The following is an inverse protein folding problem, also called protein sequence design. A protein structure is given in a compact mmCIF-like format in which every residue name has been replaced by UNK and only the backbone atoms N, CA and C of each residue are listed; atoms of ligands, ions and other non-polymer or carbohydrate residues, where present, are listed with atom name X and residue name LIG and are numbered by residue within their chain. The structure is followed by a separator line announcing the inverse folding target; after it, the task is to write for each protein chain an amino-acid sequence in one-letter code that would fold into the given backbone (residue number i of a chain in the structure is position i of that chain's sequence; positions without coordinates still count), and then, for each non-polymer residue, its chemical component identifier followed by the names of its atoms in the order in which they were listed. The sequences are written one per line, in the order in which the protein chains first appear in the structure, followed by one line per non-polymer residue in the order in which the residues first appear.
data_IF_706712982216
#
_entry.id   IF_706712982216
#
_cell.length_a   1.000
_cell.length_b   1.000
_cell.length_c   1.000
_cell.angle_alpha   90.00
_cell.angle_beta   90.00
_cell.angle_gamma   90.00
#
_symmetry.space_group_name_H-M   'P 1'
#
loop_
_entity.id
_entity.type
_entity.pdbx_description
1 polymer ?
#
# COMPACT_ATOMS: atom_id res chain seq x y z
N UNK A 1 1.60 28.40 -17.72
CA UNK A 1 -0.05 27.94 -16.66
C UNK A 1 0.92 27.44 -15.30
N UNK A 2 0.59 28.50 -14.50
CA UNK A 2 0.92 28.25 -12.76
C UNK A 2 0.29 26.82 -12.63
N UNK A 3 1.18 25.86 -11.91
CA UNK A 3 0.55 24.80 -11.03
C UNK A 3 0.13 25.39 -10.08
N UNK A 4 -1.67 25.35 -10.16
CA UNK A 4 -2.78 25.50 -8.88
C UNK A 4 -1.97 23.71 -8.48
N UNK A 5 -1.79 24.33 -7.08
CA UNK A 5 -1.11 23.27 -6.34
C UNK A 5 -1.76 22.00 -6.64
N UNK A 6 -1.62 21.05 -7.26
CA UNK A 6 -2.41 19.44 -7.81
C UNK A 6 -1.97 18.62 -6.07
N UNK A 7 -2.89 18.31 -5.39
CA UNK A 7 -3.35 17.69 -4.08
C UNK A 7 -3.06 16.48 -3.99
N UNK A 8 -2.80 15.11 -3.12
CA UNK A 8 -2.31 14.34 -3.39
C UNK A 8 -3.53 13.25 -2.58
N UNK A 9 -4.79 12.68 -2.82
CA UNK A 9 -5.71 12.06 -1.73
C UNK A 9 -4.58 11.19 -1.24
N UNK A 10 -4.58 10.20 -0.26
CA UNK A 10 -4.26 9.33 -0.30
C UNK A 10 -5.66 7.71 0.62
N UNK A 11 -5.73 7.01 -0.06
CA UNK A 11 -6.39 5.93 0.51
C UNK A 11 -6.28 4.83 1.37
N UNK A 12 -7.25 4.42 2.43
CA UNK A 12 -6.85 3.74 3.39
C UNK A 12 -5.76 2.65 3.18
N UNK A 13 -5.80 1.82 2.27
CA UNK A 13 -5.19 0.48 1.99
C UNK A 13 -4.04 1.51 1.94
N UNK A 14 -3.95 1.74 0.79
CA UNK A 14 -2.50 2.92 0.67
C UNK A 14 -1.63 3.28 1.63
N UNK A 15 -2.34 3.89 2.49
CA UNK A 15 -2.14 4.84 3.81
C UNK A 15 -1.24 3.63 4.53
N UNK A 16 -2.07 2.12 4.92
CA UNK A 16 -1.87 1.13 6.02
C UNK A 16 -1.14 0.15 5.33
N UNK A 17 -0.88 0.19 4.16
CA UNK A 17 -0.11 -0.59 3.74
C UNK A 17 1.45 0.07 4.11
N UNK A 18 1.91 1.08 3.65
CA UNK A 18 3.24 1.82 3.40
C UNK A 18 3.67 2.02 5.15
N UNK A 19 2.80 2.30 5.96
CA UNK A 19 3.48 1.46 7.65
C UNK A 19 3.32 0.83 8.07
N UNK A 20 2.64 -0.31 7.92
CA UNK A 20 2.74 -1.67 8.25
C UNK A 20 4.16 -1.98 7.59
N UNK A 21 4.39 -1.96 6.47
CA UNK A 21 6.11 -2.40 6.25
C UNK A 21 7.07 -1.65 6.71
N UNK A 22 6.68 -0.45 6.95
CA UNK A 22 8.12 0.16 7.97
C UNK A 22 8.00 -0.14 9.07
N UNK A 23 7.28 -0.63 9.87
CA UNK A 23 6.41 -0.96 11.48
C UNK A 23 7.55 -2.84 11.14
N UNK A 24 7.11 -3.59 9.78
CA UNK A 24 7.53 -4.38 10.24
C UNK A 24 9.32 -4.50 10.48
N UNK A 25 9.82 -3.68 9.59
CA UNK A 25 11.13 -3.43 9.47
C UNK A 25 11.43 -2.08 9.93
N UNK A 26 11.92 -1.56 11.42
CA UNK A 26 12.12 -0.85 11.80
C UNK A 26 13.63 0.01 11.98
N UNK A 27 14.21 -1.36 11.66
CA UNK A 27 15.75 -1.23 11.81
C UNK A 27 16.39 -0.84 10.35
N UNK A 28 15.40 -0.60 9.27
CA UNK A 28 16.29 -0.81 7.91
C UNK A 28 15.38 -0.25 6.98
N UNK A 29 15.78 0.57 6.28
CA UNK A 29 15.34 1.35 5.00
C UNK A 29 14.56 0.42 4.32
N UNK A 30 12.95 1.07 4.37
CA UNK A 30 12.15 0.45 3.45
C UNK A 30 11.46 1.43 2.45
N UNK A 31 11.34 0.90 1.25
CA UNK A 31 10.54 1.59 -0.10
C UNK A 31 9.64 0.56 -0.43
N UNK A 32 8.53 1.19 -1.42
CA UNK A 32 7.36 0.78 -2.35
C UNK A 32 6.99 1.92 -3.07
N UNK A 33 6.38 1.42 -3.82
CA UNK A 33 5.15 2.22 -5.07
C UNK A 33 3.94 2.67 -4.92
N UNK A 34 3.55 4.07 -4.95
CA UNK A 34 2.42 4.32 -5.02
C UNK A 34 1.60 4.10 -6.36
N UNK A 35 0.33 3.79 -6.34
CA UNK A 35 -0.67 3.11 -7.31
C UNK A 35 -1.94 3.84 -6.99
N UNK A 36 -1.98 4.60 -8.38
CA UNK A 36 -3.30 5.40 -8.44
C UNK A 36 -3.52 6.01 -9.59
N UNK A 37 -4.01 7.31 -9.83
CA UNK A 37 -4.34 7.70 -10.97
C UNK A 37 -4.59 9.28 -10.79
N UNK A 38 -4.58 10.21 -11.45
CA UNK A 38 -4.95 11.29 -11.37
C UNK A 38 -6.94 11.56 -11.52
N UNK A 39 -7.26 12.68 -10.99
CA UNK A 39 -8.92 12.40 -10.81
C UNK A 39 -9.39 13.01 -12.61
N UNK A 40 -10.20 13.16 -12.87
CA UNK A 40 -11.14 13.69 -13.91
C UNK A 40 -10.64 15.39 -13.95
N UNK A 41 -10.97 15.32 -12.80
CA UNK A 41 -10.46 17.37 -12.68
C UNK A 41 -8.92 17.98 -12.98
N UNK A 42 -8.36 16.99 -13.47
CA UNK A 42 -6.93 16.88 -13.35
C UNK A 42 -6.66 17.98 -11.85
N UNK A 43 -6.95 17.74 -10.69
CA UNK A 43 -6.20 18.83 -9.54
C UNK A 43 -6.05 17.69 -8.79
N UNK A 44 -6.37 16.32 -8.51
CA UNK A 44 -5.90 15.51 -7.06
C UNK A 44 -4.97 14.17 -8.13
N UNK A 45 -4.04 13.66 -7.63
CA UNK A 45 -3.37 12.44 -7.57
C UNK A 45 -4.19 11.69 -6.38
N UNK A 46 -4.91 10.47 -6.86
CA UNK A 46 -5.45 9.14 -6.56
C UNK A 46 -4.39 8.42 -5.94
N UNK A 47 -4.05 8.35 -4.82
CA UNK A 47 -3.17 7.34 -4.37
C UNK A 47 -4.02 6.23 -3.67
N UNK A 48 -4.82 5.44 -4.58
CA UNK A 48 -5.53 4.12 -4.57
C UNK A 48 -4.98 2.95 -3.49
N UNK A 49 -3.63 2.46 -3.86
CA UNK A 49 -2.80 1.74 -3.36
C UNK A 49 -1.62 1.60 -3.13
N UNK A 50 -0.80 0.63 -2.46
CA UNK A 50 0.91 1.01 -2.57
C UNK A 50 1.25 -0.54 -2.67
N UNK A 51 2.38 -0.60 -3.03
CA UNK A 51 3.36 -2.04 -3.05
C UNK A 51 4.09 -2.08 -2.59
N UNK A 52 4.14 -2.38 -1.09
CA UNK A 52 5.28 -2.73 -0.83
C UNK A 52 6.59 -3.64 -1.25
N UNK A 53 7.84 -2.57 -1.14
CA UNK A 53 9.27 -3.45 -2.29
C UNK A 53 9.84 -4.03 -1.51
N UNK A 54 10.84 -3.15 -0.74
CA UNK A 54 12.00 -3.82 -0.52
C UNK A 54 12.33 -3.79 1.11
N UNK A 55 12.51 -4.28 2.06
CA UNK A 55 13.31 -3.82 2.99
C UNK A 55 15.02 -4.53 3.33
N UNK A 56 15.29 -5.05 2.40
CA UNK A 56 16.99 -4.81 2.38
C UNK A 56 17.35 -4.56 0.82
N UNK A 57 18.83 -4.25 0.57
CA UNK A 57 19.34 -4.39 -0.24
C UNK A 57 19.17 -3.15 -1.65
N UNK A 58 17.84 -2.15 -1.46
CA UNK A 58 17.20 -1.10 -1.78
C UNK A 58 18.04 -0.46 -3.03
N UNK A 59 19.24 -0.63 -3.31
CA UNK A 59 20.40 0.13 -4.17
C UNK A 59 19.93 -0.45 -5.23
N UNK A 60 19.58 -2.09 -5.36
CA UNK A 60 19.95 -3.02 -6.58
C UNK A 60 19.15 -2.69 -7.63
N UNK A 61 19.37 -2.07 -8.37
CA UNK A 61 18.76 -2.14 -9.95
C UNK A 61 17.76 -3.04 -10.63
N UNK A 62 18.61 -4.35 -11.15
CA UNK A 62 17.50 -5.09 -11.77
C UNK A 62 16.39 -5.71 -10.66
N UNK A 63 16.24 -5.46 -10.13
CA UNK A 63 15.52 -5.56 -8.83
C UNK A 63 14.50 -5.30 -8.95
N UNK A 64 14.65 -3.63 -8.59
CA UNK A 64 13.62 -2.42 -8.66
C UNK A 64 13.07 -2.72 -9.72
N UNK A 65 13.90 -2.51 -11.71
CA UNK A 65 13.45 -2.62 -12.75
C UNK A 65 12.23 -3.52 -12.91
N UNK A 66 12.61 -5.38 -12.34
CA UNK A 66 11.32 -6.38 -12.83
C UNK A 66 10.53 -5.98 -11.66
N UNK A 67 10.14 -5.40 -10.56
CA UNK A 67 9.17 -4.81 -9.59
C UNK A 67 8.44 -4.17 -10.49
N UNK A 68 9.18 -2.75 -10.88
CA UNK A 68 8.02 -1.63 -11.59
C UNK A 68 7.73 -2.45 -12.27
N UNK A 69 8.20 -3.32 -13.36
CA UNK A 69 7.39 -3.94 -14.79
C UNK A 69 6.02 -4.75 -14.22
N UNK A 70 6.17 -5.34 -13.16
CA UNK A 70 5.46 -6.67 -12.48
C UNK A 70 4.02 -5.77 -11.89
N UNK A 71 4.38 -5.11 -11.22
CA UNK A 71 3.58 -4.00 -10.65
C UNK A 71 2.68 -2.94 -12.15
N UNK A 72 3.61 -2.98 -12.81
CA UNK A 72 2.75 -2.24 -14.32
C UNK A 72 1.78 -3.01 -15.32
N UNK A 73 2.39 -4.50 -15.07
CA UNK A 73 1.03 -4.86 -15.78
C UNK A 73 0.00 -5.61 -15.33
N UNK A 74 0.02 -5.58 -13.81
CA UNK A 74 -0.77 -6.23 -12.53
C UNK A 74 -1.91 -4.71 -12.82
N UNK A 75 -1.21 -3.28 -12.83
CA UNK A 75 -2.46 -3.04 -11.72
C UNK A 75 -3.11 -1.70 -12.99
N UNK A 76 -2.03 -1.64 -14.51
CA UNK A 76 -2.74 -1.03 -15.83
C UNK A 76 -3.81 -1.64 -16.31
N UNK A 77 -4.03 -3.19 -15.83
CA UNK A 77 -5.17 -4.56 -16.42
C UNK A 77 -6.38 -3.83 -15.64
N UNK A 78 -6.20 -3.45 -14.36
CA UNK A 78 -6.92 -2.27 -13.72
C UNK A 78 -7.05 -0.92 -13.55
N UNK A 79 -6.95 -0.25 -14.46
CA UNK A 79 -6.85 1.03 -14.87
C UNK A 79 -6.29 2.09 -14.09
N UNK A 80 -5.22 1.66 -13.05
CA UNK A 80 -4.21 2.42 -12.83
C UNK A 80 -2.59 2.68 -13.10
N UNK A 81 -2.36 3.18 -12.12
CA UNK A 81 -0.33 3.54 -13.00
C UNK A 81 0.30 3.80 -11.90
N UNK A 82 1.28 3.51 -11.88
CA UNK A 82 2.62 4.01 -10.80
C UNK A 82 2.66 5.54 -10.74
N UNK A 83 1.91 5.84 -9.13
CA UNK A 83 1.87 7.87 -9.87
C UNK A 83 2.74 8.25 -8.70
N UNK A 84 3.73 7.11 -8.14
CA UNK A 84 4.63 7.56 -6.90
C UNK A 84 5.58 7.10 -6.30
N UNK A 85 6.72 7.28 -5.37
CA UNK A 85 7.15 6.40 -4.32
C UNK A 85 7.32 6.42 -2.87
N UNK A 86 7.67 5.50 -1.89
CA UNK A 86 7.49 5.74 -0.93
C UNK A 86 8.96 5.15 -0.60
N UNK A 87 9.48 5.88 0.61
CA UNK A 87 10.48 5.45 1.13
C UNK A 87 10.68 5.85 3.05
N UNK A 88 11.31 4.74 3.58
CA UNK A 88 11.55 5.44 4.91
C UNK A 88 13.01 5.05 5.12
N UNK A 89 13.72 6.12 5.67
CA UNK A 89 14.94 5.82 5.81
C UNK A 89 15.33 4.79 6.78
N UNK A 90 16.91 4.07 7.14
CA UNK A 90 17.18 3.24 8.07
C UNK A 90 17.22 4.02 9.45
N UNK A 91 18.00 5.05 9.30
CA UNK A 91 18.07 5.93 10.67
C UNK A 91 17.17 6.97 10.91
N UNK A 92 16.28 6.99 12.13
CA UNK A 92 15.38 7.45 12.49
C UNK A 92 15.44 9.01 12.75
N UNK A 93 16.53 9.41 12.88
CA UNK A 93 17.03 11.06 12.88
C UNK A 93 17.41 11.33 11.78
N UNK A 94 17.38 10.85 10.55
CA UNK A 94 17.47 11.00 9.37
C UNK A 94 16.06 11.19 8.21
N UNK A 95 16.00 12.45 8.05
CA UNK A 95 14.47 13.12 7.39
C UNK A 95 15.04 13.54 6.07
N UNK A 96 15.64 13.92 5.63
CA UNK A 96 16.32 13.81 4.30
C UNK A 96 16.05 12.69 3.19
N UNK A 97 15.71 13.43 2.13
CA UNK A 97 15.33 12.49 0.71
C UNK A 97 16.85 12.04 -0.07
N UNK A 98 17.05 10.87 0.20
CA UNK A 98 18.36 9.97 0.02
C UNK A 98 18.40 9.94 -1.93
N UNK A 99 19.29 9.81 -2.12
CA UNK A 99 19.96 9.50 -3.65
C UNK A 99 18.79 8.99 -4.15
N UNK A 100 18.61 7.49 -3.97
CA UNK A 100 17.93 6.22 -4.47
C UNK A 100 16.82 6.64 -4.44
N UNK A 101 16.23 7.19 -3.38
CA UNK A 101 14.66 7.93 -3.44
C UNK A 101 14.39 8.99 -4.71
N UNK A 102 15.22 9.73 -4.41
CA UNK A 102 15.44 10.72 -5.85
C UNK A 102 15.55 10.12 -7.52
N UNK A 103 16.54 9.54 -7.33
CA UNK A 103 16.45 8.66 -8.62
C UNK A 103 14.92 7.85 -8.88
N UNK A 104 14.87 6.77 -8.01
CA UNK A 104 13.44 6.59 -8.39
C UNK A 104 12.50 7.00 -8.96
N UNK A 105 11.96 8.50 -7.96
CA UNK A 105 10.98 9.72 -8.35
C UNK A 105 11.92 10.06 -9.40
N UNK A 106 12.67 10.19 -10.22
CA UNK A 106 13.13 10.54 -11.04
C UNK A 106 12.91 9.82 -12.40
N UNK A 107 13.15 8.25 -12.44
CA UNK A 107 12.24 7.72 -13.33
C UNK A 107 10.94 7.48 -13.55
N UNK A 108 10.27 7.47 -12.38
CA UNK A 108 8.70 8.01 -12.41
C UNK A 108 8.21 8.66 -12.95
N UNK A 109 8.58 9.91 -12.55
CA UNK A 109 8.59 10.82 -13.53
C UNK A 109 8.38 11.43 -15.01
N UNK A 110 9.47 10.47 -15.48
CA UNK A 110 9.28 10.38 -17.04
C UNK A 110 8.13 9.74 -17.60
N UNK A 111 7.32 9.23 -16.72
CA UNK A 111 5.86 8.15 -17.28
C UNK A 111 5.20 9.15 -16.62
N UNK A 112 5.27 9.44 -15.69
CA UNK A 112 3.96 10.10 -14.71
C UNK A 112 4.60 12.08 -13.83
N UNK A 113 4.72 12.92 -14.58
CA UNK A 113 4.79 13.98 -14.61
C UNK A 113 4.87 14.54 -12.87
N UNK A 114 3.42 13.64 -12.55
CA UNK A 114 2.92 14.61 -11.36
C UNK A 114 3.55 13.41 -10.24
N UNK A 115 4.16 12.80 -10.52
CA UNK A 115 4.47 11.89 -9.43
C UNK A 115 5.12 12.65 -8.27
N UNK A 116 4.95 11.80 -6.91
CA UNK A 116 5.12 12.54 -5.77
C UNK A 116 6.20 11.32 -4.69
N UNK A 117 6.62 11.80 -3.52
CA UNK A 117 7.97 10.95 -3.37
C UNK A 117 7.51 10.94 -2.01
N UNK A 118 6.63 9.72 -1.22
CA UNK A 118 6.82 10.13 0.39
C UNK A 118 7.43 9.63 1.58
N UNK A 119 8.28 10.10 1.87
CA UNK A 119 9.57 10.24 2.85
C UNK A 119 8.72 9.71 4.21
N UNK A 120 8.21 8.74 4.68
CA UNK A 120 8.28 8.59 6.22
C UNK A 120 9.75 8.72 7.61
N UNK A 121 8.87 9.18 8.50
CA UNK A 121 9.63 9.77 9.57
C UNK A 121 9.52 8.71 10.63
N UNK A 122 10.67 7.73 10.86
CA UNK A 122 11.03 6.44 11.52
C UNK A 122 10.42 7.27 13.43
N UNK A 123 11.06 8.29 13.49
CA UNK A 123 10.59 8.57 15.12
C UNK A 123 9.40 8.68 14.82
N UNK A 124 8.82 9.33 14.53
CA UNK A 124 7.06 9.39 14.64
C UNK A 124 6.00 8.03 14.47
N UNK A 125 6.71 6.75 13.28
CA UNK A 125 6.81 5.80 13.84
C UNK A 125 6.90 4.77 14.80
N UNK A 126 7.82 5.24 15.53
CA UNK A 126 8.60 4.75 16.99
C UNK A 126 7.48 5.02 18.13
N UNK A 127 7.19 6.26 17.66
CA UNK A 127 6.08 6.94 19.00
C UNK A 127 4.85 6.30 18.73
N UNK A 128 4.49 6.19 17.11
CA UNK A 128 3.04 5.54 16.82
C UNK A 128 3.01 4.25 17.78
N UNK A 129 4.25 3.04 17.89
CA UNK A 129 4.32 1.24 18.22
C UNK A 129 4.42 2.05 19.88
N UNK A 130 4.94 3.00 20.42
CA UNK A 130 4.71 2.84 22.11
C UNK A 130 3.72 3.51 22.69
N UNK A 131 3.11 4.20 21.86
CA UNK A 131 1.65 5.31 22.30
C UNK A 131 0.56 4.07 22.45
N UNK A 132 0.08 3.63 23.60
CA UNK A 132 -0.97 2.95 23.86
C UNK A 132 -2.40 3.71 24.39
N UNK A 133 -2.58 4.80 23.84
CA UNK A 133 -3.47 5.92 24.17
C UNK A 133 -4.01 6.93 22.77
N UNK A 134 -5.38 7.00 22.94
CA UNK A 134 -5.82 7.69 21.54
C UNK A 134 -5.42 8.94 21.09
N UNK A 135 -4.32 9.80 22.25
CA UNK A 135 -3.53 10.85 21.49
C UNK A 135 -3.04 10.02 20.29
N UNK A 136 -2.60 8.88 20.01
CA UNK A 136 -1.76 9.00 18.70
C UNK A 136 -2.65 9.27 17.71
N UNK A 137 -3.85 9.69 17.50
CA UNK A 137 -4.60 10.14 16.30
C UNK A 137 -4.16 11.49 15.95
N UNK A 138 -3.80 12.30 16.47
CA UNK A 138 -2.94 13.49 16.24
C UNK A 138 -1.70 13.11 16.04
N UNK A 139 -0.45 12.14 16.21
CA UNK A 139 0.47 12.13 15.48
C UNK A 139 0.40 11.18 14.16
N UNK A 140 -0.61 10.94 14.25
CA UNK A 140 -0.67 9.62 12.76
C UNK A 140 -1.28 10.71 11.34
N UNK A 141 -2.05 11.56 11.47
CA UNK A 141 -2.02 12.55 10.69
C UNK A 141 -0.48 13.01 10.10
N UNK A 142 0.11 13.28 11.05
CA UNK A 142 1.75 13.83 11.38
C UNK A 142 2.70 13.21 10.67
N UNK A 143 2.07 11.88 10.65
CA UNK A 143 3.61 10.93 10.27
C UNK A 143 3.58 10.91 8.60
N UNK A 144 2.65 11.15 7.69
CA UNK A 144 2.80 11.08 6.50
C UNK A 144 2.68 12.32 6.04
N UNK A 145 1.95 13.76 6.29
CA UNK A 145 1.74 14.43 5.42
C UNK A 145 2.86 16.16 5.75
N UNK A 146 4.02 15.77 6.48
CA UNK A 146 4.81 16.70 6.37
C UNK A 146 6.02 16.29 5.56
N UNK A 147 5.83 14.85 4.97
CA UNK A 147 7.84 14.39 3.77
C UNK A 147 6.96 14.31 2.20
N UNK A 148 6.03 14.91 1.84
CA UNK A 148 5.25 14.86 0.67
C UNK A 148 6.24 15.67 -0.31
N UNK A 149 7.07 15.08 -1.04
CA UNK A 149 8.29 15.74 -2.37
C UNK A 149 7.23 15.60 -3.46
N UNK A 150 7.46 16.84 -3.68
CA UNK A 150 7.14 17.00 -5.67
C UNK A 150 8.35 17.83 -6.56
N UNK A 151 8.29 17.34 -7.44
CA UNK A 151 9.23 17.97 -8.49
C UNK A 151 9.09 19.05 -8.88
N UNK A 152 9.83 20.17 -9.00
CA UNK A 152 9.85 21.40 -9.44
C UNK A 152 10.19 21.63 -10.60
N UNK A 153 9.89 22.92 -11.55
CA UNK A 153 10.10 23.06 -12.84
C UNK A 153 11.72 22.86 -13.15
N UNK A 154 12.85 23.02 -12.09
CA UNK A 154 14.10 23.08 -12.63
C UNK A 154 14.49 21.54 -12.25
N UNK A 155 13.48 20.92 -12.02
CA UNK A 155 13.99 19.12 -11.57
C UNK A 155 14.05 18.69 -10.47
N UNK A 156 14.28 19.71 -9.51
CA UNK A 156 14.59 19.37 -8.41
C UNK A 156 13.20 18.98 -7.35
N UNK A 157 13.61 17.93 -6.34
CA UNK A 157 12.88 17.15 -5.34
C UNK A 157 12.66 18.37 -4.33
N UNK A 158 11.45 18.77 -4.01
CA UNK A 158 11.54 20.14 -3.17
C UNK A 158 10.06 19.53 -2.23
N UNK A 159 10.31 19.85 -0.86
CA UNK A 159 9.33 19.14 0.36
C UNK A 159 8.03 20.53 0.03
N UNK A 160 6.96 19.66 0.04
CA UNK A 160 5.67 20.61 -0.05
C UNK A 160 5.32 21.54 1.43
N UNK A 161 5.46 22.54 1.75
CA UNK A 161 5.13 23.01 3.33
C UNK A 161 3.91 22.84 2.97
N UNK A 162 3.55 22.86 4.53
CA UNK A 162 2.18 22.83 4.98
C UNK A 162 1.70 24.39 5.08
N UNK A 163 1.35 24.82 4.22
CA UNK A 163 1.05 26.56 3.95
C UNK A 163 -0.55 27.13 4.37
N UNK A 164 -1.40 25.93 4.65
CA UNK A 164 -2.67 25.99 4.87
C UNK A 164 -3.86 25.53 3.94
N UNK A 165 -2.98 25.22 2.80
CA UNK A 165 -3.81 24.34 1.65
C UNK A 165 -3.13 23.04 1.70
N UNK A 166 -3.85 21.60 2.42
CA UNK A 166 -3.54 20.27 2.54
C UNK A 166 -2.85 20.26 1.31
N UNK A 167 -1.84 19.94 0.91
CA UNK A 167 -1.31 19.38 -0.69
C UNK A 167 -1.67 17.69 -0.34
N UNK A 168 -1.35 17.13 0.86
CA UNK A 168 -1.78 15.46 1.14
C UNK A 168 -2.79 15.75 2.02
N UNK A 169 -3.55 14.79 1.79
CA UNK A 169 -4.80 14.17 2.71
C UNK A 169 -5.18 12.76 2.45
N UNK A 170 -5.34 12.38 3.47
CA UNK A 170 -6.31 11.29 3.53
C UNK A 170 -7.71 10.92 3.44
N UNK A 171 -7.89 10.28 2.02
CA UNK A 171 -9.49 10.08 1.52
C UNK A 171 -10.39 9.61 2.84
N UNK A 172 -10.18 8.76 3.45
CA UNK A 172 -10.61 8.39 4.64
C UNK A 172 -10.30 8.55 6.24
N UNK A 173 -11.19 8.98 6.78
CA UNK A 173 -10.18 9.76 8.29
C UNK A 173 -10.59 9.02 8.84
N UNK A 174 -11.38 7.47 8.90
CA UNK A 174 -11.47 6.48 9.47
C UNK A 174 -10.22 5.72 9.35
N UNK A 175 -8.78 5.75 8.45
CA UNK A 175 -8.38 5.02 7.92
C UNK A 175 -6.86 4.88 9.01
N UNK A 176 -7.17 6.29 10.14
CA UNK A 176 -6.43 6.17 11.32
C UNK A 176 -6.65 5.39 12.34
N UNK A 177 -7.73 4.85 12.51
CA UNK A 177 -8.65 4.22 13.64
C UNK A 177 -8.00 2.66 13.25
N UNK A 178 -8.14 2.49 12.06
CA UNK A 178 -7.91 1.21 11.32
C UNK A 178 -6.60 1.01 11.78
N UNK A 179 -5.57 1.88 11.15
CA UNK A 179 -4.10 1.68 11.94
C UNK A 179 -4.00 1.13 12.73
N UNK A 180 -4.42 2.58 13.58
CA UNK A 180 -4.29 1.70 15.20
C UNK A 180 -4.96 0.43 15.80
N UNK A 181 -6.08 -0.36 15.01
CA UNK A 181 -6.32 -0.72 15.59
C UNK A 181 -5.44 -1.98 15.00
N UNK A 182 -4.62 -2.10 13.64
CA UNK A 182 -4.09 -2.81 13.31
C UNK A 182 -2.66 -2.94 13.83
N UNK A 183 -1.84 -1.97 14.26
CA UNK A 183 -0.96 -2.16 14.96
C UNK A 183 -0.99 -2.36 16.53
N UNK A 184 -2.44 -2.28 17.04
CA UNK A 184 -2.31 -2.90 18.44
C UNK A 184 -2.38 -4.39 18.28
N UNK A 185 -2.90 -5.04 17.34
CA UNK A 185 -3.17 -6.01 16.77
C UNK A 185 -1.92 -6.91 15.75
N UNK A 186 -0.77 -6.30 15.99
CA UNK A 186 0.67 -6.32 15.40
C UNK A 186 0.36 -7.14 14.02
N UNK A 187 -1.02 -6.65 13.20
CA UNK A 187 -0.98 -6.91 11.75
C UNK A 187 0.02 -6.56 10.80
N UNK A 188 1.56 -6.05 11.05
CA UNK A 188 2.55 -5.83 10.35
C UNK A 188 3.35 -7.28 10.49
N UNK A 189 2.81 -8.59 11.10
CA UNK A 189 3.95 -9.42 10.79
C UNK A 189 2.98 -9.96 9.47
N UNK A 190 2.19 -10.14 9.34
CA UNK A 190 1.50 -10.18 8.03
C UNK A 190 1.64 -9.48 6.65
N UNK A 191 1.89 -8.26 6.75
CA UNK A 191 2.57 -7.55 5.48
C UNK A 191 3.34 -8.42 4.59
N UNK A 192 3.41 -8.50 3.38
CA UNK A 192 4.29 -8.77 2.38
C UNK A 192 5.33 -7.98 1.49
N UNK A 193 5.93 -8.18 0.92
CA UNK A 193 6.76 -7.04 0.19
C UNK A 193 7.65 -8.22 -0.85
N UNK A 194 8.13 -7.14 -1.70
CA UNK A 194 8.90 -8.11 -2.94
C UNK A 194 10.00 -8.85 -2.54
N UNK A 195 10.61 -8.56 -1.43
CA UNK A 195 11.68 -9.29 -0.87
C UNK A 195 11.38 -10.55 -0.53
N UNK A 196 9.93 -10.28 0.53
CA UNK A 196 9.03 -11.63 0.69
C UNK A 196 8.44 -12.67 -0.15
N UNK A 197 7.92 -12.11 -1.31
CA UNK A 197 7.95 -12.80 -2.59
C UNK A 197 9.05 -13.31 -2.88
N UNK A 198 9.81 -13.12 -3.15
CA UNK A 198 11.32 -13.21 -4.07
C UNK A 198 12.42 -14.21 -2.76
N UNK A 199 11.80 -14.34 -2.00
CA UNK A 199 12.11 -15.73 -1.15
C UNK A 199 11.06 -17.20 -1.36
N UNK A 200 10.05 -16.71 -1.38
CA UNK A 200 8.52 -17.19 -1.38
C UNK A 200 8.04 -16.68 -2.34
N UNK A 201 7.56 -17.28 -3.52
CA UNK A 201 6.52 -16.83 -4.55
C UNK A 201 5.16 -17.22 -4.39
N UNK A 202 4.77 -17.88 -3.27
CA UNK A 202 3.22 -18.33 -3.13
C UNK A 202 2.58 -17.24 -1.99
N UNK A 203 3.65 -16.21 -1.67
CA UNK A 203 3.54 -14.85 -0.65
C UNK A 203 2.87 -14.29 -2.00
N UNK A 204 1.93 -13.81 -1.72
CA UNK A 204 0.84 -12.62 -2.99
C UNK A 204 1.20 -11.03 -2.63
N UNK A 205 2.31 -10.71 -3.14
CA UNK A 205 2.67 -9.27 -2.66
C UNK A 205 0.92 -8.24 -3.39
N UNK A 206 0.11 -8.94 -4.29
CA UNK A 206 -0.54 -7.77 -4.98
C UNK A 206 -1.65 -7.87 -4.25
N UNK A 207 -2.35 -9.47 -3.42
CA UNK A 207 -3.47 -9.65 -3.08
C UNK A 207 -4.02 -9.00 -1.65
N UNK A 208 -3.26 -7.95 -1.07
CA UNK A 208 -3.30 -7.38 0.23
C UNK A 208 -4.54 -6.30 0.29
N UNK A 209 -5.42 -6.21 -0.77
CA UNK A 209 -6.80 -5.40 -0.95
C UNK A 209 -7.49 -5.73 0.69
N UNK A 210 -6.77 -6.39 1.33
CA UNK A 210 -7.52 -7.52 3.02
C UNK A 210 -6.11 -7.64 3.57
N UNK A 211 -6.32 -6.41 4.37
CA UNK A 211 -5.45 -7.14 5.56
C UNK A 211 -6.50 -7.92 6.20
N UNK A 212 -6.30 -9.44 6.08
CA UNK A 212 -7.44 -10.26 6.36
C UNK A 212 -8.43 -9.80 7.29
N UNK A 213 -9.59 -9.99 7.04
CA UNK A 213 -10.53 -10.44 7.92
C UNK A 213 -11.47 -11.24 7.55
N UNK A 214 -11.48 -11.93 6.16
CA UNK A 214 -12.53 -12.51 5.73
C UNK A 214 -12.14 -14.29 5.20
N UNK A 215 -10.75 -14.45 5.13
CA UNK A 215 -9.87 -15.78 4.39
C UNK A 215 -10.11 -16.69 5.71
N UNK A 216 -10.06 -16.20 6.86
CA UNK A 216 -9.73 -17.51 8.49
C UNK A 216 -10.91 -18.01 8.76
N UNK A 217 -12.20 -17.37 8.45
CA UNK A 217 -12.92 -18.44 8.81
C UNK A 217 -14.13 -19.22 7.65
N UNK A 218 -13.40 -19.59 6.97
CA UNK A 218 -13.87 -20.25 5.91
C UNK A 218 -13.16 -21.70 5.85
N UNK A 219 -12.07 -22.27 6.51
CA UNK A 219 -11.85 -23.02 6.42
C UNK A 219 -11.39 -24.10 8.13
N UNK A 220 -12.56 -23.69 8.54
CA UNK A 220 -12.48 -24.66 10.38
C UNK A 220 -13.80 -25.21 10.46
N UNK A 221 -15.08 -25.62 9.65
CA UNK A 221 -16.33 -26.47 9.74
C UNK A 221 -15.98 -27.65 8.94
N UNK A 222 -15.45 -28.54 9.16
CA UNK A 222 -15.54 -30.33 9.70
C UNK A 222 -16.70 -30.22 10.02
N UNK A 223 -17.48 -30.83 8.50
CA UNK A 223 -18.98 -31.09 8.81
C UNK A 223 -18.33 -32.40 8.97
N UNK A 224 -18.85 -32.97 9.96
CA UNK A 224 -18.95 -34.34 10.38
C UNK A 224 -19.96 -34.78 9.70
N UNK A 225 -19.45 -35.83 8.63
CA UNK A 225 -20.75 -36.86 8.16
C UNK A 225 -20.70 -37.94 9.60
N UNK A 226 -22.19 -37.85 10.12
CA UNK A 226 -22.75 -38.96 10.59
C UNK A 226 -22.86 -39.91 9.97
N UNK A 227 -23.06 -41.67 10.33
CA UNK A 227 -23.13 -41.93 9.23
C UNK A 227 -24.69 -42.83 10.19
N UNK A 228 -25.67 -42.81 9.06
CA UNK A 228 -27.09 -43.16 9.55
C UNK A 228 -28.35 -43.02 9.09
N UNK A 229 -28.81 -43.31 8.10
CA UNK A 229 -30.46 -43.68 8.05
C UNK A 229 -30.28 -44.56 6.85
N UNK A 230 -30.59 -45.69 6.52
CA UNK A 230 -30.96 -46.40 5.54
C UNK A 230 -32.51 -46.10 5.29
N UNK A 231 -32.93 -45.95 4.50
CA UNK A 231 -35.05 -46.02 4.40
C UNK A 231 -35.10 -45.30 3.16
N UNK A 232 -35.82 -46.62 2.23
CA UNK A 232 -36.46 -46.70 1.31
C UNK A 232 -36.56 -45.84 -0.16
N UNK A 233 -36.82 -46.58 -1.20
CA UNK A 233 -37.29 -46.43 -2.87
C UNK A 233 -38.30 -45.65 -2.45
N UNK A 234 -38.78 -45.20 -3.94
CA UNK A 234 -39.52 -44.60 -4.61
C UNK A 234 -39.25 -44.42 -5.86
N UNK A 235 -39.88 -44.93 -6.78
CA UNK A 235 -39.41 -44.81 -8.68
C UNK A 235 -40.51 -43.58 -9.12
N UNK A 236 -39.41 -42.98 -9.85
CA UNK A 236 -40.39 -41.98 -10.85
C UNK A 236 -39.51 -41.45 -12.12
N UNK A 237 -39.24 -42.71 -13.16
CA UNK A 237 -39.00 -41.51 -14.75
C UNK A 237 -38.18 -40.89 -15.19
N UNK A 238 -37.22 -41.27 -15.72
CA UNK A 238 -36.60 -40.22 -16.54
C UNK A 238 -37.39 -39.80 -17.93
N UNK A 239 -37.92 -38.76 -18.68
CA UNK A 239 -37.71 -38.40 -20.31
C UNK A 239 -36.84 -38.85 -21.23
N UNK A 240 -37.05 -39.44 -22.11
CA UNK A 240 -35.73 -39.55 -23.12
C UNK A 240 -36.18 -38.42 -24.56
N UNK A 241 -35.40 -38.51 -24.67
CA UNK A 241 -35.37 -37.26 -26.37
C UNK A 241 -35.97 -37.86 -27.63
N UNK A 242 -36.31 -36.69 -28.31
CA UNK A 242 -37.10 -36.53 -29.14
C UNK A 242 -37.15 -37.18 -30.29
N UNK A 243 -37.50 -37.75 -31.41
CA UNK A 243 -37.99 -38.26 -32.94
C UNK A 243 -39.55 -37.93 -33.62
N UNK A 244 -39.13 -37.15 -34.71
CA UNK A 244 -40.22 -36.94 -35.89
C UNK A 244 -40.22 -35.23 -35.88
#
# INVERSE_FOLDING_TARGET
MGSNGLRYEVAQNAYIKLVLHSLKHPTSAVNGILIGRISASNDVVEIADAVPLFHSHISLLPQLEISLILIEEYFSAKGFNIVGYFHANERSDDSELGGVAKNVGDHICRYFPQAAVLLLDNKKLDALKKSKDRSAIMQVDFALGNYLYVRDTSKNWKLVQSDGNDRFSLKEPSANLVLLDYIASEKWNGIVDFDDHLDDISKLIFCHSDIDIVRSQRTGQSRAITPGAVGHLAKGQWPSPSAS
#
